data_IF_734737448930
#
_entry.id   IF_734737448930
#
_cell.length_a   1.000
_cell.length_b   1.000
_cell.length_c   1.000
_cell.angle_alpha   90.00
_cell.angle_beta   90.00
_cell.angle_gamma   90.00
#
_symmetry.space_group_name_H-M   'P 1'
#
loop_
_entity.id
_entity.type
_entity.pdbx_description
1 polymer ?
#
# COMPACT_ATOMS: atom_id res chain seq x y z
N UNK A 1 -5.89 53.99 18.27
CA UNK A 1 -4.65 52.84 17.63
C UNK A 1 -3.80 52.12 18.85
N UNK A 2 -4.24 51.11 19.41
CA UNK A 2 -3.35 50.71 20.50
C UNK A 2 -2.52 49.58 20.17
N UNK A 3 -0.74 49.68 20.71
CA UNK A 3 -0.36 48.99 19.66
C UNK A 3 0.05 48.00 21.73
N UNK A 4 -0.10 46.73 21.77
CA UNK A 4 -0.47 45.84 22.98
C UNK A 4 0.01 44.48 22.34
N UNK A 5 1.20 44.40 21.76
CA UNK A 5 1.98 43.05 21.94
C UNK A 5 3.16 42.73 22.56
N UNK A 6 3.62 42.83 23.43
CA UNK A 6 4.80 43.42 24.01
C UNK A 6 5.31 42.60 25.46
N UNK A 7 3.83 42.35 25.90
CA UNK A 7 3.58 41.94 27.07
C UNK A 7 3.56 40.97 27.92
N UNK A 8 3.58 39.60 26.85
CA UNK A 8 3.43 38.14 27.70
C UNK A 8 4.69 37.35 27.39
N UNK A 9 5.25 37.41 26.37
CA UNK A 9 6.60 36.64 26.06
C UNK A 9 7.53 37.04 26.73
N UNK A 10 7.73 38.37 27.48
CA UNK A 10 8.77 38.20 28.29
C UNK A 10 8.21 37.68 29.87
N UNK A 11 7.28 37.24 30.38
CA UNK A 11 6.82 37.32 31.54
C UNK A 11 6.83 35.64 32.08
N UNK A 12 6.88 34.82 30.31
CA UNK A 12 6.83 33.31 30.39
C UNK A 12 8.43 33.02 30.83
N UNK A 13 9.66 33.82 29.63
CA UNK A 13 11.03 33.51 29.69
C UNK A 13 11.60 34.14 31.56
N UNK A 14 11.22 34.34 32.32
CA UNK A 14 11.09 35.14 33.11
C UNK A 14 11.51 33.74 34.67
N UNK A 15 10.13 33.01 34.16
CA UNK A 15 9.51 32.02 34.85
C UNK A 15 10.56 30.67 34.14
N UNK A 16 11.21 30.57 32.75
CA UNK A 16 11.80 29.56 32.61
C UNK A 16 10.74 28.14 32.14
N UNK A 17 9.35 28.79 31.39
CA UNK A 17 8.60 28.10 30.92
C UNK A 17 8.88 28.14 29.80
N UNK A 18 8.41 27.39 28.68
CA UNK A 18 7.80 28.35 27.11
C UNK A 18 6.86 28.64 27.51
N UNK A 19 6.73 30.06 26.69
CA UNK A 19 5.40 31.16 26.58
C UNK A 19 4.37 29.82 25.71
N UNK A 20 2.87 29.71 26.31
CA UNK A 20 1.94 29.32 25.17
C UNK A 20 2.08 29.61 24.01
N UNK A 21 2.33 31.07 23.42
CA UNK A 21 2.67 31.50 22.00
C UNK A 21 3.57 30.90 21.78
N UNK A 22 4.63 30.02 21.95
CA UNK A 22 5.13 28.99 21.21
C UNK A 22 5.18 27.78 20.77
N UNK A 23 3.64 27.12 21.36
CA UNK A 23 3.57 26.48 21.71
C UNK A 23 3.00 25.50 20.31
N UNK A 24 3.14 24.77 19.36
CA UNK A 24 1.88 24.29 18.54
C UNK A 24 0.37 24.20 18.68
N UNK A 25 -0.19 24.32 18.17
CA UNK A 25 -1.22 24.15 17.92
C UNK A 25 -2.30 23.96 16.08
N UNK A 26 -2.82 23.51 16.11
CA UNK A 26 -3.73 23.69 15.12
C UNK A 26 -3.79 24.93 14.15
N UNK A 27 -4.14 25.87 14.58
CA UNK A 27 -4.59 27.37 14.84
C UNK A 27 -3.10 28.18 14.31
N UNK A 28 -1.93 27.94 15.23
CA UNK A 28 -0.70 28.29 15.21
C UNK A 28 0.19 28.11 13.82
N UNK A 29 -0.04 26.32 13.78
CA UNK A 29 0.30 25.89 12.34
C UNK A 29 -0.22 26.64 11.30
N UNK A 30 -1.47 26.90 11.15
CA UNK A 30 -2.24 27.44 9.52
C UNK A 30 -1.69 29.03 9.69
N UNK A 31 -2.03 29.67 11.18
CA UNK A 31 -0.98 30.93 11.19
C UNK A 31 0.20 31.10 10.28
N UNK A 32 1.02 30.22 10.69
CA UNK A 32 2.45 30.16 10.55
C UNK A 32 2.92 29.86 8.95
N UNK A 33 1.64 29.06 8.66
CA UNK A 33 1.99 28.91 6.82
C UNK A 33 1.13 29.75 5.92
N UNK A 34 0.33 30.60 6.67
CA UNK A 34 -0.23 31.88 5.54
C UNK A 34 0.80 32.49 5.89
N UNK A 35 0.91 33.43 6.90
CA UNK A 35 2.56 34.11 7.50
C UNK A 35 3.58 34.20 6.11
N UNK A 36 4.14 32.83 5.87
CA UNK A 36 4.89 32.41 5.81
C UNK A 36 5.02 31.93 4.06
N UNK A 37 3.51 32.16 3.60
CA UNK A 37 3.24 32.22 2.02
C UNK A 37 2.81 33.78 1.94
N UNK A 38 2.54 34.39 3.20
CA UNK A 38 2.10 36.03 2.53
C UNK A 38 4.02 36.95 2.89
N UNK A 39 4.95 36.49 3.01
CA UNK A 39 5.63 37.05 3.55
C UNK A 39 6.93 36.62 2.18
N UNK A 40 6.03 35.66 1.46
CA UNK A 40 7.39 34.98 0.27
C UNK A 40 8.35 34.80 0.71
N UNK A 41 8.33 33.80 1.80
CA UNK A 41 9.15 32.74 2.34
C UNK A 41 8.80 31.21 1.92
N UNK A 42 7.98 31.25 1.47
CA UNK A 42 7.18 30.15 0.69
C UNK A 42 8.21 28.90 0.43
N UNK A 43 8.80 28.07 0.51
CA UNK A 43 9.24 27.11 0.05
C UNK A 43 8.65 25.80 -0.74
N UNK A 44 9.40 25.36 -1.92
CA UNK A 44 9.01 24.13 -2.24
C UNK A 44 8.87 22.48 -1.43
N UNK A 45 10.24 23.28 -0.36
CA UNK A 45 10.19 22.29 0.57
C UNK A 45 8.90 22.05 2.21
N UNK A 46 8.90 20.79 2.35
CA UNK A 46 7.35 20.66 3.56
C UNK A 46 8.05 21.77 4.68
N UNK A 47 7.27 22.23 5.17
CA UNK A 47 7.33 23.11 6.61
C UNK A 47 7.66 24.44 5.85
N UNK A 48 8.00 24.83 4.27
CA UNK A 48 8.78 25.52 3.69
C UNK A 48 10.36 25.69 4.71
N UNK A 49 10.87 24.66 4.53
CA UNK A 49 11.71 24.30 4.85
C UNK A 49 12.46 24.29 6.86
N UNK A 50 11.43 24.71 7.16
CA UNK A 50 11.36 24.54 9.18
C UNK A 50 10.49 23.51 9.16
N UNK A 51 11.66 22.73 9.98
CA UNK A 51 11.43 21.77 10.47
C UNK A 51 10.79 21.37 11.52
N UNK A 52 10.38 22.49 12.16
CA UNK A 52 9.50 22.32 13.52
C UNK A 52 7.95 22.77 12.97
N UNK A 53 8.31 23.33 12.06
CA UNK A 53 6.83 23.93 11.59
C UNK A 53 6.25 21.83 10.51
N UNK A 54 7.24 21.71 9.81
CA UNK A 54 6.74 20.43 9.31
C UNK A 54 6.05 19.36 10.47
N UNK A 55 7.02 19.22 11.35
CA UNK A 55 6.84 18.17 12.88
C UNK A 55 5.56 19.07 13.10
N UNK A 56 5.21 19.67 13.34
CA UNK A 56 3.65 20.26 14.30
C UNK A 56 2.70 20.19 12.95
N UNK A 57 2.74 20.43 11.70
CA UNK A 57 1.98 19.97 10.72
C UNK A 57 1.52 18.75 10.63
N UNK A 58 2.36 17.58 10.76
CA UNK A 58 2.46 16.32 10.85
C UNK A 58 1.19 16.07 12.17
N UNK A 59 2.03 16.35 13.15
CA UNK A 59 1.31 16.08 14.53
C UNK A 59 -0.18 16.47 14.96
N UNK A 60 -0.37 17.58 13.81
CA UNK A 60 -1.67 18.35 14.14
C UNK A 60 -2.87 17.71 12.93
N UNK A 61 -2.51 17.94 11.89
CA UNK A 61 -3.02 17.17 10.70
C UNK A 61 -2.72 16.12 9.90
N UNK A 62 -2.01 15.37 10.22
CA UNK A 62 -1.72 14.16 9.66
C UNK A 62 -0.43 14.06 8.56
N UNK A 63 -0.43 15.67 8.23
CA UNK A 63 0.58 15.60 6.76
C UNK A 63 0.50 16.99 6.79
N UNK A 64 1.77 17.32 5.67
CA UNK A 64 2.08 18.63 5.55
C UNK A 64 0.97 19.19 4.45
N UNK A 65 0.30 18.45 3.16
CA UNK A 65 -0.70 19.46 2.48
C UNK A 65 -1.65 19.12 3.13
N UNK A 66 -2.28 18.20 4.01
CA UNK A 66 -3.70 18.49 4.78
C UNK A 66 -3.52 19.50 5.83
N UNK A 67 -2.22 20.19 6.25
CA UNK A 67 -1.96 21.79 6.99
C UNK A 67 -2.33 22.92 5.88
N UNK A 68 -1.90 22.66 4.47
CA UNK A 68 -1.89 23.64 3.98
C UNK A 68 -3.02 23.80 2.75
N UNK A 69 -3.66 23.13 2.84
CA UNK A 69 -5.32 22.74 2.41
C UNK A 69 -6.05 23.39 4.13
N UNK A 70 -6.13 23.21 5.10
CA UNK A 70 -6.44 23.74 6.17
C UNK A 70 -5.88 25.20 6.08
N UNK A 71 -5.22 25.66 6.08
CA UNK A 71 -4.79 27.19 5.35
C UNK A 71 -5.35 27.96 4.35
N UNK A 72 -5.95 27.31 3.48
CA UNK A 72 -6.65 27.66 2.20
C UNK A 72 -5.33 28.33 1.36
N UNK A 73 -4.36 27.31 1.11
CA UNK A 73 -3.04 27.49 0.30
C UNK A 73 -3.16 26.02 -0.64
N UNK A 74 -3.61 25.33 -0.56
CA UNK A 74 -3.50 23.76 -1.32
C UNK A 74 -3.23 24.28 -2.68
N UNK A 75 -4.23 24.88 -3.68
CA UNK A 75 -4.02 25.22 -4.99
C UNK A 75 -2.88 26.53 -5.32
N UNK A 76 -2.17 27.37 -4.41
CA UNK A 76 -1.16 27.95 -4.30
C UNK A 76 -0.01 27.56 -3.88
N UNK A 77 0.41 26.41 -3.23
CA UNK A 77 1.81 26.50 -2.71
C UNK A 77 2.01 25.08 -3.23
N UNK A 78 3.11 25.07 -4.46
CA UNK A 78 3.92 24.30 -4.98
C UNK A 78 5.10 23.44 -4.28
N UNK A 79 4.19 22.30 -3.36
CA UNK A 79 5.17 21.21 -2.83
C UNK A 79 5.91 19.91 -4.08
N UNK A 80 7.52 20.11 -4.09
CA UNK A 80 7.71 18.80 -4.20
C UNK A 80 7.58 17.76 -3.68
N UNK A 81 6.64 17.07 -4.39
CA UNK A 81 6.15 15.16 -3.72
C UNK A 81 7.97 14.83 -3.05
N UNK A 82 8.18 15.05 -1.96
CA UNK A 82 9.16 14.00 -1.66
C UNK A 82 9.00 12.96 -2.32
N UNK A 83 9.95 12.62 -2.98
CA UNK A 83 10.30 10.84 -3.59
C UNK A 83 9.70 9.74 -2.08
N UNK A 84 8.59 9.83 -2.01
CA UNK A 84 7.87 9.24 -0.66
C UNK A 84 8.80 7.69 -0.92
N UNK A 85 9.31 7.68 -0.25
CA UNK A 85 9.70 5.61 -0.07
C UNK A 85 9.09 4.82 0.08
N UNK A 86 9.39 4.21 -0.84
CA UNK A 86 7.86 2.91 -1.31
C UNK A 86 8.04 2.43 0.14
N UNK A 87 6.63 1.62 0.55
CA UNK A 87 6.44 1.13 1.51
C UNK A 87 4.88 0.34 0.59
N UNK A 88 4.19 -0.41 1.74
CA UNK A 88 3.00 -1.44 1.32
C UNK A 88 1.97 -0.58 1.23
N UNK A 89 1.64 0.38 1.69
CA UNK A 89 0.57 1.28 1.75
C UNK A 89 0.70 1.82 0.44
N UNK A 90 1.40 2.69 -0.13
CA UNK A 90 1.69 3.30 -1.25
C UNK A 90 1.69 2.41 -2.64
N UNK A 91 2.64 1.14 -2.35
CA UNK A 91 2.28 0.25 -3.28
C UNK A 91 0.98 -0.68 -3.73
N UNK A 92 0.11 -0.61 -2.70
CA UNK A 92 -1.30 -0.80 -2.89
C UNK A 92 -2.33 0.57 -3.57
N UNK A 93 -1.90 1.76 -2.95
CA UNK A 93 -2.37 2.62 -3.89
C UNK A 93 -2.12 3.36 -5.34
N UNK A 94 -0.62 2.86 -5.15
CA UNK A 94 -0.10 3.05 -6.52
C UNK A 94 -0.91 2.50 -7.98
N UNK A 95 -1.16 0.75 -7.34
CA UNK A 95 -1.73 -0.31 -7.97
C UNK A 95 -3.28 0.29 -8.16
N UNK A 96 -3.58 0.60 -7.20
CA UNK A 96 -5.02 0.80 -7.72
C UNK A 96 -5.14 1.86 -8.03
N UNK A 97 -4.75 3.37 -8.43
CA UNK A 97 -4.46 4.52 -9.40
C UNK A 97 -4.06 3.72 -10.54
N UNK A 98 -3.19 3.18 -10.74
CA UNK A 98 -2.73 2.92 -12.31
C UNK A 98 -4.04 1.85 -12.97
N UNK A 99 -4.68 1.29 -11.97
CA UNK A 99 -6.44 0.24 -12.63
C UNK A 99 -7.00 1.27 -12.82
N UNK A 100 -7.57 2.15 -11.94
CA UNK A 100 -8.49 2.45 -12.06
C UNK A 100 -8.53 4.19 -13.00
N UNK A 101 -7.61 3.93 -13.65
CA UNK A 101 -7.01 4.91 -14.73
C UNK A 101 -7.75 4.37 -16.47
N UNK A 102 -7.68 3.19 -16.14
CA UNK A 102 -8.14 1.76 -16.85
C UNK A 102 -6.83 1.35 -17.39
N UNK A 103 -5.70 1.73 -17.35
CA UNK A 103 -4.71 1.04 -17.92
C UNK A 103 -4.57 -0.49 -17.38
N UNK A 104 -3.99 -1.45 -17.85
CA UNK A 104 -3.89 -2.86 -17.78
C UNK A 104 -2.76 -3.23 -16.76
N UNK A 105 -2.91 -4.08 -15.95
CA UNK A 105 -2.09 -4.28 -14.87
C UNK A 105 -0.40 -5.02 -15.45
N UNK A 106 -1.10 -5.93 -16.31
CA UNK A 106 -0.06 -6.05 -17.05
C UNK A 106 1.27 -5.18 -17.66
N UNK A 107 0.86 -4.09 -18.21
CA UNK A 107 1.53 -3.06 -18.33
C UNK A 107 2.45 -2.43 -17.67
N UNK A 108 2.51 -2.08 -16.11
CA UNK A 108 2.97 -1.71 -15.29
C UNK A 108 4.50 -1.83 -15.10
N UNK A 109 4.73 -3.60 -14.88
CA UNK A 109 6.03 -3.81 -15.99
C UNK A 109 7.04 -2.96 -16.83
N UNK A 110 6.34 -2.42 -17.71
CA UNK A 110 7.14 -1.88 -18.83
C UNK A 110 6.61 -0.51 -19.11
N UNK A 111 5.20 0.21 -18.50
CA UNK A 111 5.51 1.28 -18.52
C UNK A 111 6.17 2.00 -16.93
N UNK A 112 5.47 1.70 -15.81
CA UNK A 112 5.74 1.86 -14.74
C UNK A 112 6.86 1.35 -13.37
N UNK A 113 8.11 0.83 -14.33
CA UNK A 113 8.98 0.08 -13.54
C UNK A 113 9.33 0.67 -12.21
N UNK A 114 9.13 1.42 -11.51
CA UNK A 114 9.73 1.94 -10.04
C UNK A 114 7.76 1.10 -8.93
N UNK A 115 7.21 0.83 -9.21
CA UNK A 115 6.20 0.56 -8.99
C UNK A 115 6.27 -1.18 -8.79
N UNK A 116 6.63 -1.43 -10.36
CA UNK A 116 7.03 -3.19 -10.36
C UNK A 116 7.86 -3.73 -9.12
N UNK A 117 8.95 -2.58 -9.52
CA UNK A 117 10.07 -3.54 -8.46
C UNK A 117 9.60 -3.13 -6.99
N UNK A 118 9.06 -1.88 -6.49
CA UNK A 118 8.49 -1.77 -5.55
C UNK A 118 7.47 -2.78 -4.80
N UNK A 119 6.90 -2.93 -5.65
CA UNK A 119 5.59 -4.37 -5.50
C UNK A 119 6.57 -5.83 -4.97
N UNK A 120 7.12 -5.77 -6.21
CA UNK A 120 8.19 -7.16 -5.79
C UNK A 120 9.06 -6.93 -4.25
N UNK A 121 9.42 -6.12 -4.09
CA UNK A 121 10.32 -5.63 -2.69
C UNK A 121 9.34 -5.72 -1.58
N UNK A 122 8.65 -5.18 -1.44
CA UNK A 122 7.28 -5.16 -0.68
C UNK A 122 6.23 -6.11 -0.21
N UNK A 123 6.37 -6.70 -1.04
CA UNK A 123 5.33 -8.44 -1.26
C UNK A 123 6.20 -9.77 -1.77
N UNK A 124 7.17 -9.46 -2.18
CA UNK A 124 7.63 -10.70 -2.77
C UNK A 124 7.43 -10.44 -3.95
N UNK A 125 6.12 -10.47 -4.53
CA UNK A 125 5.64 -10.89 -6.08
C UNK A 125 4.69 -9.76 -6.83
N UNK A 126 4.51 -9.53 -8.12
CA UNK A 126 3.71 -8.65 -8.53
C UNK A 126 2.59 -9.16 -8.32
N UNK A 127 1.92 -10.16 -8.56
CA UNK A 127 0.59 -11.17 -8.48
C UNK A 127 0.20 -10.61 -6.28
N UNK A 128 1.48 -11.10 -6.04
CA UNK A 128 0.78 -10.41 -4.08
C UNK A 128 0.53 -9.34 -3.82
N UNK A 129 0.88 -8.58 -4.55
CA UNK A 129 1.02 -7.15 -4.47
C UNK A 129 -0.45 -6.81 -5.09
N UNK A 130 -0.82 -7.30 -6.12
CA UNK A 130 -2.12 -7.28 -6.85
C UNK A 130 -3.19 -7.67 -5.96
N UNK A 131 -3.37 -8.65 -5.55
CA UNK A 131 -3.75 -9.37 -4.55
C UNK A 131 -4.32 -8.64 -2.94
N UNK A 132 -3.23 -8.16 -2.63
CA UNK A 132 -3.07 -6.93 -1.47
C UNK A 132 -3.64 -6.02 -1.80
N UNK A 133 -3.76 -5.41 -2.93
CA UNK A 133 -4.48 -4.08 -3.51
C UNK A 133 -5.83 -4.52 -3.69
N UNK A 134 -6.61 -5.87 -3.34
CA UNK A 134 -7.88 -6.29 -3.72
C UNK A 134 -8.47 -6.10 -5.04
N UNK A 135 -7.55 -6.55 -5.97
CA UNK A 135 -7.64 -7.04 -7.36
C UNK A 135 -7.23 -8.25 -7.59
N UNK A 136 -8.05 -8.52 -9.02
CA UNK A 136 -7.48 -9.83 -9.28
C UNK A 136 -6.53 -9.74 -10.51
N UNK A 137 -5.51 -10.85 -10.22
CA UNK A 137 -4.32 -10.54 -11.22
C UNK A 137 -4.88 -11.61 -12.64
N UNK A 138 -4.39 -11.17 -13.91
CA UNK A 138 -4.69 -11.34 -14.72
C UNK A 138 -4.38 -12.79 -15.56
N UNK A 139 -3.20 -13.02 -14.26
CA UNK A 139 -2.76 -14.86 -14.62
C UNK A 139 -2.79 -14.61 -12.98
N UNK A 140 -3.80 -15.82 -12.57
CA UNK A 140 -3.53 -16.51 -11.30
C UNK A 140 -3.18 -17.69 -11.10
N UNK A 141 -1.72 -17.03 -10.34
CA UNK A 141 -1.19 -18.86 -9.83
C UNK A 141 -1.95 -18.81 -8.80
N UNK A 142 -2.17 -20.73 -9.13
CA UNK A 142 -2.40 -20.97 -7.78
C UNK A 142 -1.46 -21.33 -6.99
N UNK A 143 -1.60 -21.18 -5.29
CA UNK A 143 -0.75 -22.03 -4.69
C UNK A 143 -1.57 -23.82 -4.31
N UNK A 144 -0.67 -24.73 -3.45
CA UNK A 144 -0.55 -25.76 -3.58
C UNK A 144 -2.24 -26.24 -2.64
N UNK A 145 -2.21 -25.05 -2.15
CA UNK A 145 -3.55 -25.45 -1.25
C UNK A 145 -4.81 -24.87 -1.68
N UNK A 146 -4.88 -24.21 -2.68
CA UNK A 146 -5.81 -23.57 -3.64
C UNK A 146 -6.15 -24.77 -4.72
N UNK A 147 -5.03 -25.25 -5.15
CA UNK A 147 -5.20 -26.38 -6.06
C UNK A 147 -5.82 -27.94 -5.77
N UNK A 148 -5.57 -28.21 -4.22
CA UNK A 148 -6.27 -29.46 -3.39
C UNK A 148 -7.80 -29.24 -3.10
N UNK A 149 -8.12 -27.65 -2.64
CA UNK A 149 -9.21 -27.56 -2.31
C UNK A 149 -10.60 -27.70 -3.71
N UNK A 150 -9.69 -26.52 -4.67
CA UNK A 150 -10.46 -27.44 -6.18
C UNK A 150 -10.55 -28.97 -6.29
N UNK A 151 -9.49 -29.32 -5.93
CA UNK A 151 -9.71 -30.94 -6.67
C UNK A 151 -11.16 -31.55 -5.45
N UNK A 152 -10.95 -31.29 -3.90
CA UNK A 152 -12.50 -31.55 -3.40
C UNK A 152 -13.40 -31.41 -3.59
N UNK A 153 -13.38 -29.66 -3.90
CA UNK A 153 -15.09 -29.01 -4.01
C UNK A 153 -15.28 -30.11 -5.64
N UNK A 154 -14.69 -30.66 -6.46
CA UNK A 154 -14.95 -31.33 -7.87
C UNK A 154 -15.05 -32.55 -7.34
N UNK A 155 -14.20 -33.23 -6.33
CA UNK A 155 -14.84 -34.37 -6.04
C UNK A 155 -16.41 -34.71 -5.05
N UNK A 156 -16.29 -33.62 -4.20
CA UNK A 156 -17.65 -33.40 -3.45
C UNK A 156 -18.97 -32.81 -4.50
N UNK A 157 -18.65 -32.40 -5.29
CA UNK A 157 -19.89 -32.58 -6.40
C UNK A 157 -20.26 -33.71 -7.30
N UNK A 158 -19.48 -34.34 -7.16
CA UNK A 158 -19.40 -35.26 -8.11
C UNK A 158 -19.02 -35.62 -9.47
N UNK A 159 -18.03 -34.69 -9.50
CA UNK A 159 -17.60 -34.15 -10.87
C UNK A 159 -16.82 -34.73 -11.46
N UNK A 160 -16.24 -34.93 -12.67
CA UNK A 160 -15.38 -36.00 -13.59
C UNK A 160 -13.83 -35.40 -12.64
N UNK A 161 -13.47 -36.41 -12.49
CA UNK A 161 -11.69 -36.23 -11.98
C UNK A 161 -10.52 -36.51 -13.06
N UNK A 162 -11.73 -37.09 -14.06
CA UNK A 162 -10.43 -37.26 -15.41
C UNK A 162 -9.64 -36.60 -15.70
N UNK A 163 -8.41 -36.66 -16.01
CA UNK A 163 -7.35 -35.14 -16.31
C UNK A 163 -7.67 -35.63 -18.00
N UNK A 164 -8.40 -35.95 -18.71
CA UNK A 164 -8.74 -35.82 -19.83
C UNK A 164 -9.87 -35.04 -20.46
N UNK A 165 -10.47 -35.16 -19.27
CA UNK A 165 -11.93 -34.24 -19.31
C UNK A 165 -11.87 -32.16 -19.93
N UNK A 166 -12.42 -32.13 -20.86
CA UNK A 166 -11.88 -30.71 -21.23
C UNK A 166 -12.10 -29.65 -19.72
N UNK A 167 -12.79 -29.89 -18.72
CA UNK A 167 -13.24 -29.14 -17.61
C UNK A 167 -12.15 -29.34 -16.65
N UNK A 168 -11.44 -30.18 -16.56
CA UNK A 168 -10.09 -31.22 -15.54
C UNK A 168 -9.07 -30.30 -16.43
N UNK A 169 -8.80 -30.17 -17.47
CA UNK A 169 -7.62 -30.15 -18.39
C UNK A 169 -6.95 -29.13 -17.54
N UNK A 170 -7.15 -28.04 -17.29
CA UNK A 170 -6.43 -26.78 -16.54
C UNK A 170 -5.93 -27.14 -15.39
N UNK A 171 -6.77 -27.71 -14.38
CA UNK A 171 -6.41 -28.02 -13.01
C UNK A 171 -5.50 -29.06 -12.85
N UNK A 172 -5.37 -29.84 -14.15
CA UNK A 172 -4.87 -31.49 -14.15
C UNK A 172 -3.54 -30.90 -14.54
N UNK A 173 -3.09 -29.83 -15.64
CA UNK A 173 -1.97 -28.97 -15.85
C UNK A 173 -1.14 -28.38 -14.80
N UNK A 174 -2.44 -27.66 -13.89
CA UNK A 174 -1.77 -26.67 -12.44
C UNK A 174 -1.52 -27.93 -11.72
N UNK A 175 -1.93 -29.03 -11.23
CA UNK A 175 -1.40 -30.35 -10.41
C UNK A 175 -0.28 -30.80 -10.92
N UNK A 176 -0.45 -31.21 -11.93
CA UNK A 176 1.07 -31.87 -12.92
C UNK A 176 2.35 -31.25 -12.46
N UNK A 177 2.07 -29.56 -12.64
CA UNK A 177 3.08 -28.51 -11.93
C UNK A 177 3.74 -28.60 -10.89
N UNK A 178 2.62 -28.53 -9.77
CA UNK A 178 2.92 -28.18 -8.65
C UNK A 178 3.13 -29.74 -7.74
N UNK A 179 2.54 -30.90 -8.45
CA UNK A 179 2.64 -32.16 -7.41
C UNK A 179 3.21 -33.00 -8.15
N UNK A 180 3.78 -32.86 -9.29
CA UNK A 180 4.82 -33.63 -10.53
C UNK A 180 3.48 -34.82 -11.16
N UNK A 181 2.44 -35.21 -10.87
CA UNK A 181 1.58 -35.62 -11.51
C UNK A 181 -0.27 -35.92 -11.13
N UNK A 182 -0.43 -35.67 -11.70
CA UNK A 182 -2.20 -35.51 -11.51
C UNK A 182 -2.76 -36.26 -10.51
N UNK A 183 -2.30 -37.43 -10.86
CA UNK A 183 -2.07 -38.62 -9.29
C UNK A 183 -1.64 -38.71 -7.92
N UNK A 184 -0.51 -38.15 -7.82
CA UNK A 184 0.01 -37.38 -6.90
C UNK A 184 -1.00 -36.29 -5.87
N UNK A 185 -1.50 -35.09 -6.92
CA UNK A 185 -2.12 -33.91 -6.61
C UNK A 185 -3.41 -34.97 -5.93
N UNK A 186 -3.97 -35.68 -6.92
CA UNK A 186 -5.43 -36.57 -6.14
C UNK A 186 -5.16 -36.91 -4.73
N UNK A 187 -3.72 -37.67 -4.45
CA UNK A 187 -3.82 -38.40 -3.00
C UNK A 187 -3.23 -37.44 -2.01
N UNK A 188 -2.59 -36.17 -2.45
CA UNK A 188 -2.53 -35.31 -1.52
C UNK A 188 -3.52 -34.19 -1.27
N UNK A 189 -4.69 -34.68 -1.78
CA UNK A 189 -6.07 -34.08 -1.93
C UNK A 189 -6.92 -34.80 -0.92
N UNK A 190 -6.39 -35.96 -0.90
CA UNK A 190 -7.10 -36.75 -0.06
C UNK A 190 -8.48 -38.01 -1.01
N UNK A 191 -8.79 -37.60 -2.24
CA UNK A 191 -9.81 -37.94 -2.91
C UNK A 191 -9.58 -39.22 -3.40
N UNK A 192 -7.95 -39.68 -3.21
CA UNK A 192 -7.85 -41.09 -3.82
C UNK A 192 -6.62 -41.41 -2.60
N UNK A 193 -6.99 -42.92 -2.17
CA UNK A 193 -5.61 -43.66 -1.48
C UNK A 193 -5.19 -44.30 -2.39
N UNK A 194 -3.93 -44.62 -2.44
CA UNK A 194 -3.00 -45.52 -2.98
C UNK A 194 -2.64 -46.85 -2.23
N UNK A 195 -3.36 -47.94 -1.83
CA UNK A 195 -2.60 -49.01 -1.67
C UNK A 195 -1.01 -48.97 -1.60
N UNK A 196 0.38 -49.09 -0.91
CA UNK A 196 1.76 -49.53 -0.37
C UNK A 196 0.83 -50.94 -0.50
N UNK A 197 1.61 -51.97 -2.13
CA UNK A 197 1.58 -53.21 -1.94
C UNK A 197 2.52 -53.31 -0.71
N UNK A 198 2.04 -54.18 0.11
CA UNK A 198 2.46 -54.88 1.24
C UNK A 198 3.39 -55.82 0.07
N UNK A 199 5.12 -55.94 -0.03
CA UNK A 199 5.98 -56.68 0.09
C UNK A 199 5.44 -57.98 1.29
N UNK A 200 5.08 -58.77 0.23
CA UNK A 200 5.39 -60.91 1.35
C UNK A 200 6.55 -60.93 1.20
N UNK A 201 6.88 -61.08 2.53
CA UNK A 201 8.23 -61.86 2.67
C UNK A 201 9.15 -62.30 2.22
#
# INVERSE_FOLDING_TARGET
>A
MLRFFGSHDAAFEAAGIESPARRWTKERVVAAIQDRFISGDASDRIGFGDEKLASAAYRHFGSWPAAVEAAGLIDKVTFKPQLRRWNQQRVIAEIRAWHDSGHRLAEVSRKYQALFHAARTHFGTWNKAIIAADLEPERRFYTKAEILDMIRQRHEAGESLSSGHPDVRNLAMLTIRHFGTWRKGLAAAGVVQFGRKKVAS
#
